data_IF_412415995385
#
_entry.id   IF_412415995385
#
_cell.length_a   1.000
_cell.length_b   1.000
_cell.length_c   1.000
_cell.angle_alpha   90.00
_cell.angle_beta   90.00
_cell.angle_gamma   90.00
#
_symmetry.space_group_name_H-M   'P 1'
#
loop_
_entity.id
_entity.type
_entity.pdbx_description
1 polymer ?
#
# COMPACT_ATOMS: atom_id res chain seq x y z
N UNK A 1 -22.88 -20.59 1.70
CA UNK A 1 -21.27 -20.20 1.13
C UNK A 1 -21.65 -19.35 0.01
N UNK A 2 -21.14 -18.04 0.36
CA UNK A 2 -20.87 -17.18 -0.73
C UNK A 2 -19.44 -18.07 -1.64
N UNK A 3 -19.91 -17.94 -3.31
CA UNK A 3 -19.21 -18.35 -4.42
C UNK A 3 -17.57 -18.08 -3.73
N UNK A 4 -16.48 -18.34 -3.56
CA UNK A 4 -14.97 -17.63 -3.27
C UNK A 4 -14.82 -17.17 -4.42
N UNK A 5 -14.53 -16.13 -4.06
CA UNK A 5 -14.14 -15.45 -5.22
C UNK A 5 -12.94 -15.47 -5.76
N UNK A 6 -12.70 -16.20 -7.00
CA UNK A 6 -11.11 -16.41 -7.19
C UNK A 6 -9.66 -15.41 -6.97
N UNK A 7 -10.62 -14.20 -7.22
CA UNK A 7 -9.49 -12.82 -7.26
C UNK A 7 -9.19 -12.18 -5.52
N UNK A 8 -10.49 -13.16 -4.66
CA UNK A 8 -10.26 -12.90 -3.37
C UNK A 8 -9.50 -13.14 -2.22
N UNK A 9 -8.82 -12.07 -1.28
CA UNK A 9 -8.29 -13.15 -0.17
C UNK A 9 -9.19 -14.19 0.60
N UNK A 10 -8.88 -15.96 0.23
CA UNK A 10 -10.14 -16.75 1.00
C UNK A 10 -10.57 -16.77 2.42
N UNK A 11 -11.69 -15.96 2.82
CA UNK A 11 -11.34 -15.53 4.29
C UNK A 11 -12.25 -16.83 4.60
N UNK A 12 -11.85 -16.87 5.90
CA UNK A 12 -12.01 -18.11 7.13
C UNK A 12 -10.97 -19.36 6.37
N UNK A 13 -10.50 -20.05 5.18
CA UNK A 13 -9.84 -20.39 5.06
C UNK A 13 -8.56 -19.95 5.23
N UNK A 14 -7.92 -21.19 6.65
CA UNK A 14 -6.81 -20.56 7.16
C UNK A 14 -5.55 -21.43 6.64
N UNK A 15 -5.63 -22.67 5.14
CA UNK A 15 -4.86 -23.13 4.56
C UNK A 15 -3.56 -21.71 4.41
N UNK A 16 -2.48 -22.53 4.21
CA UNK A 16 -1.40 -22.24 3.08
C UNK A 16 -1.17 -22.28 2.01
N UNK A 17 -0.92 -21.55 0.88
CA UNK A 17 -0.33 -22.08 -0.73
C UNK A 17 0.41 -21.48 -0.82
N UNK A 18 1.61 -22.64 -0.61
CA UNK A 18 3.09 -21.71 -0.52
C UNK A 18 3.07 -21.13 -2.16
N UNK A 19 3.37 -21.57 -3.27
CA UNK A 19 2.99 -21.21 -4.84
C UNK A 19 3.08 -19.76 -5.13
N UNK A 20 1.39 -19.63 -3.95
CA UNK A 20 0.90 -18.31 -4.65
C UNK A 20 2.19 -17.29 -3.95
N UNK A 21 2.07 -17.97 -2.50
CA UNK A 21 3.14 -16.86 -1.32
C UNK A 21 4.42 -16.88 -2.14
N UNK A 22 4.96 -17.54 -2.45
CA UNK A 22 6.27 -17.93 -3.30
C UNK A 22 6.48 -16.69 -4.78
N UNK A 23 5.61 -17.09 -5.29
CA UNK A 23 4.77 -15.98 -6.67
C UNK A 23 5.08 -14.56 -6.06
N UNK A 24 3.99 -14.10 -5.08
CA UNK A 24 4.08 -13.14 -4.83
C UNK A 24 5.25 -12.07 -4.19
N UNK A 25 5.71 -13.12 -3.20
CA UNK A 25 7.08 -12.97 -2.84
C UNK A 25 8.23 -12.46 -4.09
N UNK A 26 8.39 -13.42 -5.05
CA UNK A 26 9.86 -13.22 -5.82
C UNK A 26 9.13 -12.28 -6.88
N UNK A 27 7.78 -11.68 -7.27
CA UNK A 27 7.79 -10.82 -8.09
C UNK A 27 7.54 -9.22 -7.11
N UNK A 28 7.31 -9.73 -6.03
CA UNK A 28 7.21 -7.92 -5.36
C UNK A 28 8.57 -7.21 -5.24
N UNK A 29 9.76 -8.81 -4.73
CA UNK A 29 11.10 -8.64 -4.38
C UNK A 29 11.91 -7.83 -5.74
N UNK A 30 11.42 -7.69 -6.66
CA UNK A 30 11.96 -7.54 -8.33
C UNK A 30 11.51 -5.76 -8.14
N UNK A 31 10.47 -5.61 -7.62
CA UNK A 31 9.63 -4.24 -7.69
C UNK A 31 10.52 -2.83 -7.66
N UNK A 32 11.55 -2.76 -6.59
CA UNK A 32 12.67 -1.87 -6.04
C UNK A 32 13.03 -1.38 -7.09
N UNK A 33 14.12 -2.60 -7.69
CA UNK A 33 15.46 -2.58 -8.47
C UNK A 33 14.53 -2.16 -10.23
N UNK A 34 13.48 -3.15 -10.23
CA UNK A 34 12.95 -2.55 -11.74
C UNK A 34 12.45 -1.27 -11.94
N UNK A 35 11.61 -0.43 -10.79
CA UNK A 35 10.86 0.68 -10.60
C UNK A 35 12.72 1.94 -10.83
N UNK A 36 13.68 1.78 -10.38
CA UNK A 36 14.74 2.23 -10.67
C UNK A 36 15.56 2.72 -11.84
N UNK A 37 15.38 1.31 -12.15
CA UNK A 37 15.90 1.23 -13.54
C UNK A 37 15.29 2.15 -14.59
N UNK A 38 13.37 1.57 -14.58
CA UNK A 38 12.64 2.57 -15.45
C UNK A 38 12.99 3.77 -14.75
N UNK A 39 12.90 5.04 -13.95
CA UNK A 39 12.87 5.92 -13.38
C UNK A 39 14.37 6.39 -14.42
N UNK A 40 15.60 5.84 -14.49
CA UNK A 40 16.77 5.83 -14.59
C UNK A 40 16.96 5.47 -16.45
N UNK A 41 16.57 4.87 -16.84
CA UNK A 41 16.50 4.42 -18.18
C UNK A 41 15.54 5.59 -18.98
N UNK A 42 15.01 5.97 -18.13
CA UNK A 42 13.68 7.60 -18.75
C UNK A 42 13.54 7.41 -20.09
N UNK A 43 12.49 6.54 -20.52
CA UNK A 43 12.20 5.61 -21.38
C UNK A 43 11.20 7.43 -22.31
N UNK A 44 10.69 8.10 -21.87
CA UNK A 44 10.14 9.40 -22.25
C UNK A 44 11.45 10.31 -23.26
N UNK A 45 12.74 10.28 -22.74
CA UNK A 45 13.46 11.01 -23.72
C UNK A 45 13.40 10.54 -25.17
N UNK A 46 12.91 9.75 -25.32
CA UNK A 46 12.79 9.33 -27.01
C UNK A 46 11.77 10.26 -27.33
N UNK A 47 10.76 10.59 -26.16
CA UNK A 47 9.80 11.99 -26.83
C UNK A 47 10.28 13.47 -26.83
N UNK A 48 11.41 13.63 -25.97
CA UNK A 48 12.22 14.70 -26.27
C UNK A 48 11.82 15.58 -24.75
N UNK A 49 11.34 14.36 -23.70
CA UNK A 49 11.32 15.16 -22.96
C UNK A 49 12.29 15.26 -21.68
N UNK A 50 12.94 16.72 -20.90
CA UNK A 50 14.11 16.41 -20.16
C UNK A 50 14.29 15.27 -19.20
N UNK A 51 15.27 15.12 -18.45
CA UNK A 51 15.50 13.55 -17.58
C UNK A 51 14.93 14.48 -16.07
N UNK A 52 14.14 13.81 -15.21
CA UNK A 52 13.78 14.33 -13.57
C UNK A 52 14.83 14.74 -13.43
N UNK A 53 14.59 15.61 -12.15
CA UNK A 53 15.41 16.42 -11.22
C UNK A 53 16.55 15.59 -10.51
N UNK A 54 17.30 15.68 -10.41
CA UNK A 54 18.64 14.54 -9.86
C UNK A 54 18.38 15.11 -8.16
N UNK A 55 17.98 16.49 -7.42
CA UNK A 55 17.99 16.70 -6.34
C UNK A 55 19.58 17.24 -6.30
N UNK A 56 19.54 17.78 -5.24
CA UNK A 56 21.02 18.49 -4.77
C UNK A 56 21.85 17.85 -4.71
N UNK A 57 22.16 16.52 -3.47
CA UNK A 57 22.76 16.17 -2.64
C UNK A 57 22.44 14.69 -3.26
N UNK A 58 23.70 14.01 -4.05
CA UNK A 58 23.27 12.24 -4.53
C UNK A 58 23.52 11.87 -3.09
N UNK A 59 22.79 10.52 -2.85
CA UNK A 59 23.19 9.28 -1.81
C UNK A 59 24.36 8.74 -2.04
N UNK A 60 24.88 7.76 -1.08
CA UNK A 60 26.36 7.26 -1.65
C UNK A 60 25.85 6.19 -0.78
N UNK A 61 25.89 4.72 -1.16
CA UNK A 61 25.48 3.40 -0.60
C UNK A 61 26.68 2.34 -1.19
N UNK A 62 26.77 1.38 -0.61
CA UNK A 62 27.93 0.82 -1.00
C UNK A 62 28.84 1.10 -1.71
N UNK A 63 29.76 1.95 -1.70
CA UNK A 63 30.76 2.51 -2.55
C UNK A 63 30.18 2.82 -4.02
N UNK A 64 29.29 2.91 -4.44
CA UNK A 64 27.80 4.07 -5.46
C UNK A 64 27.44 4.77 -5.01
N UNK A 65 26.78 5.99 -6.35
CA UNK A 65 26.72 7.52 -6.10
C UNK A 65 24.80 6.90 -6.94
N UNK A 66 24.09 7.68 -6.37
CA UNK A 66 23.05 7.44 -6.90
C UNK A 66 22.46 8.99 -7.22
N UNK A 67 21.56 9.52 -7.90
CA UNK A 67 20.86 10.51 -7.80
C UNK A 67 19.77 10.68 -6.69
N UNK A 68 19.30 11.66 -6.08
CA UNK A 68 18.74 11.58 -4.70
C UNK A 68 17.20 11.18 -4.94
N UNK A 69 16.47 12.04 -5.89
CA UNK A 69 15.13 12.01 -6.09
C UNK A 69 14.46 10.99 -7.03
N UNK A 70 15.46 10.19 -7.95
CA UNK A 70 15.35 8.85 -8.16
C UNK A 70 15.78 7.89 -7.72
N UNK A 71 16.43 7.55 -6.64
CA UNK A 71 16.53 7.20 -5.71
C UNK A 71 15.72 6.82 -4.68
N UNK A 72 15.04 7.99 -4.19
CA UNK A 72 14.22 8.30 -2.96
C UNK A 72 12.65 7.72 -3.60
N UNK A 73 12.30 7.98 -5.24
CA UNK A 73 10.84 7.46 -5.71
C UNK A 73 11.13 6.23 -5.34
N UNK A 74 12.69 5.60 -6.34
CA UNK A 74 12.36 4.02 -6.26
C UNK A 74 12.03 3.15 -4.70
N UNK A 75 12.71 4.36 -3.38
CA UNK A 75 12.63 3.78 -2.75
C UNK A 75 11.39 3.50 -2.03
N UNK A 76 10.31 4.24 -2.32
CA UNK A 76 8.84 4.20 -2.01
C UNK A 76 8.15 2.73 -1.85
N UNK A 77 8.24 2.43 -3.88
CA UNK A 77 7.48 0.91 -4.18
C UNK A 77 8.39 -0.07 -3.73
N UNK A 78 9.65 0.18 -3.00
CA UNK A 78 10.85 -0.59 -2.71
C UNK A 78 10.02 -1.33 -1.14
N UNK A 79 9.87 0.05 -0.76
CA UNK A 79 9.73 -0.12 1.40
C UNK A 79 8.23 -0.77 0.89
N UNK A 80 7.33 -0.39 0.55
CA UNK A 80 6.02 -0.87 0.06
C UNK A 80 5.93 -2.55 -0.14
N UNK A 81 7.10 -2.64 -1.15
CA UNK A 81 7.50 -4.28 -1.52
C UNK A 81 7.60 -4.81 -0.35
N UNK A 82 8.79 -4.54 0.31
CA UNK A 82 9.15 -5.60 1.10
C UNK A 82 8.14 -5.71 2.60
N UNK A 83 7.14 -4.32 3.11
CA UNK A 83 6.26 -4.74 3.68
C UNK A 83 5.16 -5.74 2.81
N UNK A 84 4.94 -5.84 1.84
CA UNK A 84 3.78 -7.19 1.17
C UNK A 84 4.43 -8.22 1.55
N UNK A 85 5.75 -8.54 1.45
CA UNK A 85 6.68 -9.74 1.85
C UNK A 85 6.23 -10.22 3.11
N UNK A 86 6.69 -9.25 3.93
CA UNK A 86 6.29 -9.43 5.29
C UNK A 86 4.55 -9.53 5.66
N UNK A 87 3.67 -8.77 4.97
CA UNK A 87 2.44 -9.13 5.23
C UNK A 87 2.02 -10.52 5.05
N UNK A 88 2.40 -11.23 3.37
CA UNK A 88 2.14 -12.06 2.76
C UNK A 88 2.86 -13.43 3.60
N UNK A 89 3.86 -13.21 4.44
CA UNK A 89 4.59 -14.80 4.89
C UNK A 89 4.27 -14.97 6.62
N UNK A 90 3.93 -13.14 7.30
CA UNK A 90 4.01 -13.30 8.47
C UNK A 90 2.42 -13.47 9.13
N UNK A 91 1.96 -12.41 8.31
CA UNK A 91 0.42 -11.30 8.74
C UNK A 91 -0.35 -12.09 8.19
N UNK A 92 -0.44 -12.48 7.12
CA UNK A 92 -1.55 -13.06 6.34
C UNK A 92 -2.13 -14.46 7.08
N UNK A 93 -3.12 -14.67 7.33
CA UNK A 93 -3.29 -15.98 8.21
C UNK A 93 -4.21 -16.97 7.13
N UNK A 94 -4.91 -16.19 6.21
CA UNK A 94 -6.25 -16.64 5.46
C UNK A 94 -5.63 -16.67 3.86
N UNK A 95 -5.84 -17.92 3.50
CA UNK A 95 -5.36 -18.71 2.13
C UNK A 95 -5.44 -17.04 0.99
N UNK A 96 -4.19 -16.88 0.92
CA UNK A 96 -4.30 -16.21 -0.90
C UNK A 96 -3.94 -17.45 -2.04
N UNK A 97 -5.14 -17.15 -3.20
CA UNK A 97 -5.09 -17.63 -4.43
C UNK A 97 -3.95 -17.29 -5.14
N UNK A 98 -3.80 -18.35 -6.04
CA UNK A 98 -2.28 -17.89 -7.59
C UNK A 98 -3.10 -17.14 -8.51
N UNK A 99 -4.42 -16.66 -8.05
CA UNK A 99 -4.99 -15.70 -9.08
C UNK A 99 -4.90 -14.21 -8.90
N UNK A 100 -5.51 -14.35 -7.36
CA UNK A 100 -4.98 -13.21 -6.59
C UNK A 100 -3.71 -12.72 -6.58
N UNK A 101 -2.40 -13.51 -6.12
CA UNK A 101 -1.53 -13.04 -5.68
C UNK A 101 -0.83 -12.26 -7.25
N UNK A 102 -1.14 -12.76 -8.45
CA UNK A 102 -0.69 -12.52 -9.88
C UNK A 102 -1.41 -11.29 -10.45
N UNK A 103 -2.95 -10.96 -9.59
CA UNK A 103 -3.58 -9.89 -10.10
C UNK A 103 -2.81 -8.58 -9.17
N UNK A 104 -2.59 -9.34 -7.74
CA UNK A 104 -2.25 -8.36 -7.47
C UNK A 104 -0.92 -7.41 -7.88
N UNK A 105 0.26 -8.81 -7.68
CA UNK A 105 1.45 -7.64 -8.44
C UNK A 105 1.81 -7.15 -9.31
N UNK A 106 0.41 -7.78 -10.37
CA UNK A 106 0.48 -7.06 -11.66
C UNK A 106 -0.14 -5.83 -11.59
N UNK A 107 -1.03 -5.28 -10.52
CA UNK A 107 -1.95 -4.13 -10.82
C UNK A 107 -1.06 -3.45 -9.90
N UNK A 108 -0.23 -3.53 -8.27
CA UNK A 108 0.83 -2.77 -7.73
C UNK A 108 1.81 -2.54 -8.95
N UNK A 109 2.53 -3.42 -9.50
CA UNK A 109 3.65 -3.01 -10.58
C UNK A 109 2.80 -2.08 -11.36
N UNK A 110 1.58 -1.91 -12.06
CA UNK A 110 1.42 -1.06 -12.91
C UNK A 110 1.37 0.03 -12.62
N UNK A 111 0.48 0.05 -11.55
CA UNK A 111 0.62 1.38 -10.91
C UNK A 111 1.78 2.00 -10.35
N UNK A 112 2.65 1.34 -9.43
CA UNK A 112 4.14 1.78 -9.35
C UNK A 112 4.81 2.50 -10.59
N UNK A 113 4.72 1.47 -11.42
CA UNK A 113 5.63 1.67 -12.93
C UNK A 113 4.65 3.37 -13.84
N UNK A 114 3.65 3.29 -13.60
CA UNK A 114 2.68 4.85 -13.74
C UNK A 114 3.27 5.83 -13.14
N UNK A 115 3.22 5.36 -11.40
CA UNK A 115 3.76 6.45 -10.90
C UNK A 115 5.57 7.40 -11.10
N UNK A 116 5.94 6.18 -11.31
CA UNK A 116 7.11 6.47 -11.79
C UNK A 116 7.69 6.86 -12.94
N UNK A 117 6.71 6.79 -13.94
CA UNK A 117 6.74 7.29 -15.19
C UNK A 117 5.98 9.01 -14.99
N UNK A 118 5.27 9.49 -14.28
CA UNK A 118 4.81 10.26 -13.85
C UNK A 118 5.97 11.30 -13.42
N UNK A 119 6.70 10.49 -12.62
CA UNK A 119 8.00 11.27 -11.78
C UNK A 119 9.12 11.62 -12.74
N UNK A 120 9.01 10.43 -14.20
CA UNK A 120 10.03 10.71 -15.42
C UNK A 120 9.56 12.22 -15.62
N UNK A 121 8.55 12.25 -16.09
CA UNK A 121 7.67 13.69 -16.49
C UNK A 121 8.18 15.54 -15.51
N UNK A 122 8.46 15.03 -14.31
CA UNK A 122 8.95 15.86 -13.41
C UNK A 122 9.44 17.26 -13.97
N UNK A 123 10.64 17.08 -14.64
CA UNK A 123 11.30 18.37 -15.50
C UNK A 123 10.32 19.14 -15.76
N UNK A 124 9.09 18.90 -16.28
CA UNK A 124 8.46 19.84 -17.17
C UNK A 124 6.75 19.59 -16.82
N UNK A 125 6.34 19.31 -15.78
CA UNK A 125 5.41 19.39 -15.10
C UNK A 125 5.56 20.89 -13.98
N UNK A 126 4.72 21.60 -14.31
CA UNK A 126 4.24 22.92 -13.47
C UNK A 126 3.96 22.54 -12.20
N UNK A 127 3.36 21.60 -12.23
CA UNK A 127 2.73 21.14 -10.52
C UNK A 127 3.76 20.12 -9.79
N UNK A 128 4.80 20.10 -9.70
CA UNK A 128 5.85 19.40 -9.51
C UNK A 128 6.70 20.57 -8.86
N UNK A 129 7.16 20.19 -7.46
CA UNK A 129 8.34 20.82 -6.67
C UNK A 129 9.44 20.16 -5.94
N UNK A 130 10.01 20.22 -5.50
CA UNK A 130 11.07 19.32 -4.63
C UNK A 130 10.50 19.31 -3.62
N UNK A 131 9.75 20.04 -2.96
CA UNK A 131 8.83 20.57 -1.65
C UNK A 131 8.16 19.53 -1.47
N UNK A 132 7.14 19.25 -2.84
CA UNK A 132 6.21 18.39 -2.86
C UNK A 132 6.82 17.38 -2.79
N UNK A 133 7.76 17.27 -3.31
CA UNK A 133 8.14 15.82 -3.15
C UNK A 133 8.81 15.12 -2.09
N UNK A 134 9.45 15.74 -1.50
CA UNK A 134 9.83 15.54 0.24
C UNK A 134 8.59 15.58 1.32
N UNK A 135 7.81 16.04 0.98
CA UNK A 135 6.56 16.11 1.86
C UNK A 135 5.78 15.02 1.63
N UNK A 136 5.25 14.74 0.29
CA UNK A 136 5.09 13.27 -0.56
C UNK A 136 6.25 12.09 0.38
N UNK A 137 6.99 11.93 -0.40
CA UNK A 137 8.16 11.11 -0.06
C UNK A 137 7.70 10.30 1.98
N UNK A 138 7.80 11.91 2.55
CA UNK A 138 7.73 11.86 3.91
C UNK A 138 6.34 11.24 4.61
N UNK A 139 5.47 11.42 3.82
CA UNK A 139 3.71 11.26 4.28
C UNK A 139 3.49 9.55 3.53
N UNK A 140 4.41 9.17 2.53
CA UNK A 140 4.48 7.93 2.18
C UNK A 140 5.18 7.20 2.94
N UNK A 141 6.66 7.02 3.28
CA UNK A 141 6.88 6.44 4.45
C UNK A 141 6.10 6.13 5.74
N UNK A 142 5.49 7.57 6.32
CA UNK A 142 4.90 7.29 7.60
C UNK A 142 3.69 6.48 7.34
N UNK A 143 2.59 6.63 6.47
CA UNK A 143 2.08 6.18 6.32
C UNK A 143 1.73 4.45 5.92
N UNK A 144 3.37 3.95 5.18
CA UNK A 144 3.54 2.34 4.99
C UNK A 144 4.02 2.10 6.85
N UNK A 145 4.43 3.40 7.59
CA UNK A 145 4.61 2.78 8.84
C UNK A 145 3.97 2.52 9.90
N UNK A 146 2.67 3.49 9.49
CA UNK A 146 0.99 3.25 10.22
C UNK A 146 0.59 2.13 10.01
N UNK A 147 0.43 1.77 8.32
CA UNK A 147 -0.01 0.28 8.55
C UNK A 147 0.64 -0.74 8.78
N UNK A 148 1.97 -0.99 8.89
CA UNK A 148 2.84 -1.90 9.26
C UNK A 148 2.51 -2.25 10.74
N UNK A 149 2.78 -1.31 11.49
CA UNK A 149 2.48 -0.97 13.21
C UNK A 149 0.65 -1.17 13.41
N UNK A 150 -0.08 -0.84 12.57
CA UNK A 150 -1.63 -1.84 13.05
C UNK A 150 -1.97 -3.11 12.57
N UNK A 151 -0.97 -3.45 11.75
CA UNK A 151 -1.17 -5.12 11.29
C UNK A 151 -0.25 -5.95 12.39
N UNK A 152 0.49 -4.84 12.95
CA UNK A 152 2.12 -5.65 13.76
C UNK A 152 0.62 -6.11 15.16
N UNK A 153 -0.13 -4.66 15.85
CA UNK A 153 -0.93 -4.48 16.52
C UNK A 153 -2.07 -5.64 16.65
N UNK A 154 -2.61 -6.19 15.61
CA UNK A 154 -3.65 -6.93 15.15
C UNK A 154 -3.03 -8.18 15.55
N UNK A 155 -1.32 -8.46 14.69
CA UNK A 155 -1.04 -9.84 15.07
C UNK A 155 -0.79 -10.04 16.16
N UNK A 156 -0.34 -9.20 16.59
CA UNK A 156 0.23 -9.85 18.50
C UNK A 156 -1.01 -9.58 19.19
N UNK A 157 -2.28 -8.87 19.10
CA UNK A 157 -4.13 -9.64 20.13
C UNK A 157 -4.37 -10.83 19.43
N UNK A 158 -4.22 -11.23 18.14
CA UNK A 158 -4.55 -12.42 17.48
C UNK A 158 -3.55 -13.91 18.16
N UNK A 159 -2.52 -13.69 18.34
CA UNK A 159 -1.57 -14.59 18.68
C UNK A 159 -1.97 -14.82 20.04
N UNK A 160 -2.77 -14.40 21.00
CA UNK A 160 -2.93 -14.61 21.92
C UNK A 160 -4.16 -15.42 22.40
N UNK A 161 -3.92 -16.53 22.76
CA UNK A 161 -5.11 -17.60 23.19
C UNK A 161 -6.66 -17.11 23.32
N UNK A 162 -6.41 -16.13 25.12
CA UNK A 162 -7.14 -15.25 25.35
C UNK A 162 -8.33 -14.48 24.45
N UNK A 163 -7.47 -14.43 23.08
CA UNK A 163 -8.20 -13.37 22.10
C UNK A 163 -8.58 -14.55 20.68
N UNK A 164 -8.60 -15.80 20.98
CA UNK A 164 -9.28 -16.28 20.14
C UNK A 164 -10.94 -16.07 19.77
N UNK A 165 -11.06 -16.02 18.65
CA UNK A 165 -12.64 -15.56 18.43
C UNK A 165 -12.80 -14.34 18.53
N UNK A 166 -12.07 -13.54 19.00
CA UNK A 166 -12.29 -11.75 19.68
C UNK A 166 -12.12 -10.88 18.34
N UNK A 167 -12.70 -9.64 18.46
CA UNK A 167 -12.62 -8.92 17.20
C UNK A 167 -11.04 -7.72 17.79
N UNK A 168 -10.11 -7.21 17.44
CA UNK A 168 -9.27 -6.15 17.79
C UNK A 168 -10.02 -4.93 17.75
N UNK A 169 -10.09 -4.13 18.80
CA UNK A 169 -10.88 -3.08 18.73
C UNK A 169 -9.90 -2.34 19.91
N UNK A 170 -8.83 -2.13 19.89
CA UNK A 170 -7.57 -1.66 20.57
C UNK A 170 -6.76 -0.79 19.68
N UNK A 171 -6.09 0.23 20.56
CA UNK A 171 -4.79 1.02 19.57
C UNK A 171 -5.56 1.29 18.26
N UNK A 172 -4.92 1.85 17.58
CA UNK A 172 -5.49 2.10 16.28
C UNK A 172 -6.54 1.72 15.85
N UNK A 173 -7.28 0.45 15.90
CA UNK A 173 -8.30 -0.39 15.64
C UNK A 173 -9.41 0.22 16.72
N UNK A 174 -9.37 1.51 17.60
CA UNK A 174 -10.28 1.73 18.20
C UNK A 174 -10.51 3.17 17.78
N UNK A 175 -9.72 3.61 16.60
CA UNK A 175 -9.69 5.11 16.38
C UNK A 175 -10.52 4.88 15.15
N UNK A 176 -10.39 4.19 14.07
CA UNK A 176 -11.10 3.43 13.01
C UNK A 176 -11.34 2.36 12.46
N UNK A 177 -12.37 1.56 12.19
CA UNK A 177 -12.10 0.09 11.52
C UNK A 177 -11.48 -0.36 10.90
N UNK A 178 -10.64 0.57 10.01
CA UNK A 178 -9.94 0.56 8.91
C UNK A 178 -8.87 1.31 8.71
N UNK A 179 -8.09 1.32 9.78
CA UNK A 179 -6.59 2.49 9.72
C UNK A 179 -6.00 1.83 8.93
N UNK A 180 -5.48 0.62 8.81
CA UNK A 180 -4.85 0.21 7.47
C UNK A 180 -5.26 0.67 6.14
N UNK A 181 -6.73 0.95 5.85
CA UNK A 181 -7.21 1.05 5.01
C UNK A 181 -7.00 3.18 4.68
N UNK A 182 -6.95 3.91 5.34
CA UNK A 182 -6.71 4.95 5.98
C UNK A 182 -4.89 5.55 5.52
N UNK A 183 -4.52 4.75 5.84
CA UNK A 183 -2.99 4.62 5.25
C UNK A 183 -2.95 4.34 4.56
N UNK A 184 -3.16 3.31 3.50
CA UNK A 184 -3.18 3.26 2.02
C UNK A 184 -3.65 4.26 1.50
N UNK A 185 -5.06 5.31 1.46
CA UNK A 185 -4.60 6.31 1.16
C UNK A 185 -3.85 7.41 1.32
N UNK A 186 -3.48 7.39 2.64
CA UNK A 186 -2.20 8.64 2.78
C UNK A 186 -1.46 8.04 1.80
N UNK A 187 -0.97 7.25 1.81
CA UNK A 187 0.32 6.42 0.72
C UNK A 187 0.07 6.89 -0.67
N UNK A 188 -1.01 6.58 -0.80
CA UNK A 188 -1.78 6.89 -2.56
C UNK A 188 -1.66 8.81 -2.64
N UNK A 189 -1.78 9.30 -1.54
CA UNK A 189 -1.57 10.75 -1.56
C UNK A 189 -0.33 10.79 -2.03
N UNK A 190 0.52 10.75 -0.37
CA UNK A 190 2.13 10.71 -0.45
C UNK A 190 2.87 10.14 -1.79
N UNK A 191 2.46 9.07 -2.46
CA UNK A 191 3.12 8.75 -3.74
C UNK A 191 2.70 9.42 -4.70
N UNK A 192 1.34 10.55 -4.81
CA UNK A 192 1.13 10.72 -6.10
C UNK A 192 1.75 12.72 -6.23
N UNK A 193 1.79 13.02 -4.82
CA UNK A 193 2.37 14.16 -4.36
C UNK A 193 3.85 14.17 -4.94
N UNK A 194 4.56 13.37 -4.31
CA UNK A 194 6.32 12.90 -5.03
C UNK A 194 6.45 13.08 -5.92
N UNK A 195 5.36 11.98 -6.95
CA UNK A 195 5.76 11.68 -7.75
C UNK A 195 5.03 12.64 -9.34
N UNK A 196 4.12 13.34 -9.27
CA UNK A 196 2.95 14.58 -9.84
C UNK A 196 2.97 15.67 -9.17
N UNK A 197 3.03 15.97 -8.07
CA UNK A 197 2.57 17.17 -7.61
C UNK A 197 0.79 16.78 -6.94
N UNK A 198 0.04 18.15 -6.57
CA UNK A 198 -0.86 18.12 -5.75
C UNK A 198 -2.43 17.78 -6.39
N UNK A 199 -2.62 17.90 -7.80
CA UNK A 199 -3.43 17.29 -8.47
C UNK A 199 -3.39 15.99 -8.40
N UNK A 200 -1.93 15.35 -9.10
CA UNK A 200 -2.15 13.74 -9.27
C UNK A 200 -2.08 12.75 -8.00
N UNK A 201 -1.81 13.43 -6.41
CA UNK A 201 -1.89 13.27 -5.04
C UNK A 201 -3.41 12.93 -4.90
N UNK A 202 -4.17 13.96 -5.43
CA UNK A 202 -5.78 13.87 -5.04
C UNK A 202 -6.52 12.76 -5.98
N UNK A 203 -5.80 12.80 -7.05
CA UNK A 203 -6.10 11.67 -8.18
C UNK A 203 -6.03 10.49 -7.61
N UNK A 204 -4.43 10.46 -7.36
CA UNK A 204 -4.31 8.94 -6.33
C UNK A 204 -5.31 8.39 -5.42
N UNK A 205 -5.25 9.37 -4.46
CA UNK A 205 -5.79 9.45 -3.69
C UNK A 205 -7.50 8.98 -3.23
N UNK A 206 -8.17 9.52 -4.23
CA UNK A 206 -9.55 9.04 -4.89
C UNK A 206 -9.57 7.95 -5.08
N UNK A 207 -8.51 7.26 -6.39
CA UNK A 207 -8.63 6.20 -6.73
C UNK A 207 -8.84 5.16 -5.47
N UNK A 208 -7.79 5.03 -4.77
CA UNK A 208 -7.72 4.49 -3.12
C UNK A 208 -9.46 4.74 -2.50
N UNK A 209 -9.79 5.50 -1.97
CA UNK A 209 -10.55 6.05 -1.21
C UNK A 209 -11.86 4.96 -2.39
N UNK A 210 -12.06 5.43 -3.60
CA UNK A 210 -12.82 4.89 -4.24
C UNK A 210 -13.63 3.31 -4.48
N UNK A 211 -11.95 2.40 -4.55
CA UNK A 211 -11.75 1.05 -3.98
C UNK A 211 -12.40 0.11 -2.88
N UNK A 212 -11.89 1.39 -1.92
CA UNK A 212 -11.88 1.11 -0.49
C UNK A 212 -13.21 1.32 -0.25
N UNK A 213 -14.03 2.22 -0.34
CA UNK A 213 -15.18 2.59 -0.43
C UNK A 213 -16.67 1.24 -1.37
N UNK A 214 -15.97 1.27 -2.35
CA UNK A 214 -17.11 0.42 -3.15
C UNK A 214 -16.49 -0.89 -3.45
N UNK A 215 -15.61 -1.36 -3.22
CA UNK A 215 -15.35 -2.80 -3.23
C UNK A 215 -14.60 -3.11 -1.71
N UNK A 216 -13.34 -2.60 -1.01
CA UNK A 216 -12.59 -3.22 -0.48
C UNK A 216 -13.76 -3.23 1.29
N UNK A 217 -14.47 -2.55 1.51
CA UNK A 217 -14.58 -2.08 2.48
C UNK A 217 -15.81 -2.96 3.28
N UNK A 218 -17.01 -2.73 2.06
CA UNK A 218 -18.37 -3.70 2.08
C UNK A 218 -18.11 -4.98 2.04
N UNK A 219 -17.02 -5.67 1.27
CA UNK A 219 -16.58 -7.08 1.25
C UNK A 219 -16.21 -7.47 2.70
N UNK A 220 -15.30 -6.78 3.51
CA UNK A 220 -14.48 -7.27 4.83
C UNK A 220 -15.57 -6.66 5.80
N UNK A 221 -16.59 -5.75 5.82
CA UNK A 221 -17.64 -5.67 7.10
C UNK A 221 -18.52 -6.64 6.93
N UNK A 222 -18.87 -7.11 5.68
CA UNK A 222 -20.02 -8.39 5.75
C UNK A 222 -19.27 -9.45 5.90
N UNK A 223 -17.99 -9.66 6.03
CA UNK A 223 -17.35 -11.28 6.21
C UNK A 223 -17.01 -10.82 8.11
N UNK A 224 -16.61 -9.71 8.40
CA UNK A 224 -16.63 -9.55 10.21
C UNK A 224 -17.76 -9.95 10.59
N UNK A 225 -19.23 -9.42 10.07
CA UNK A 225 -20.47 -9.08 10.67
C UNK A 225 -20.76 -10.68 10.99
N UNK A 226 -20.67 -11.23 9.99
CA UNK A 226 -20.80 -12.57 9.94
C UNK A 226 -19.97 -13.47 10.22
N UNK A 227 -19.28 -13.16 10.62
CA UNK A 227 -17.72 -14.24 11.59
C UNK A 227 -17.84 -13.80 13.25
N UNK A 228 -18.32 -12.62 13.50
CA UNK A 228 -18.39 -11.92 15.13
C UNK A 228 -19.38 -11.56 15.90
N UNK A 229 -20.72 -11.61 14.88
CA UNK A 229 -21.96 -11.33 15.39
C UNK A 229 -22.13 -10.30 16.08
N UNK A 230 -22.27 -10.53 17.26
CA UNK A 230 -22.78 -9.06 18.19
C UNK A 230 -21.35 -8.37 18.48
N UNK A 231 -20.49 -9.18 18.38
CA UNK A 231 -19.25 -8.15 19.11
C UNK A 231 -18.79 -7.13 18.14
N UNK A 232 -18.86 -7.79 16.89
CA UNK A 232 -18.84 -6.56 15.41
C UNK A 232 -20.07 -5.49 15.73
N UNK A 233 -21.26 -5.66 15.91
CA UNK A 233 -22.48 -4.98 16.15
C UNK A 233 -21.55 -3.70 17.06
N UNK A 234 -21.25 -4.42 18.21
CA UNK A 234 -20.94 -3.50 19.42
C UNK A 234 -19.68 -2.46 18.91
N UNK A 235 -18.46 -3.23 18.13
CA UNK A 235 -17.78 -2.52 17.87
C UNK A 235 -17.97 -1.45 16.66
N UNK A 236 -19.17 -1.65 16.21
CA UNK A 236 -19.75 -0.64 15.20
C UNK A 236 -19.89 0.45 15.74
N UNK A 237 -20.68 0.25 17.13
CA UNK A 237 -21.42 1.24 17.97
C UNK A 237 -19.98 1.97 18.44
N UNK A 238 -18.77 1.47 19.39
CA UNK A 238 -18.08 1.54 19.92
C UNK A 238 -17.03 2.84 19.03
N UNK A 239 -16.96 2.17 17.36
CA UNK A 239 -16.06 3.37 16.58
C UNK A 239 -17.08 3.29 15.14
N UNK A 240 -17.39 4.24 14.82
CA UNK A 240 -18.71 4.35 14.07
C UNK A 240 -17.70 4.88 12.61
N UNK A 241 -16.47 5.04 13.03
CA UNK A 241 -15.89 5.70 11.77
C UNK A 241 -14.89 4.36 10.87
N UNK A 242 -15.07 4.21 9.17
CA UNK A 242 -14.82 3.43 9.07
C UNK A 242 -13.49 3.56 8.26
N UNK A 243 -12.94 4.85 7.79
CA UNK A 243 -11.98 5.28 7.25
C UNK A 243 -11.40 6.74 7.75
N UNK A 244 -12.14 7.80 8.19
CA UNK A 244 -11.33 8.88 8.64
C UNK A 244 -12.25 9.36 9.60
N UNK A 245 -11.60 9.72 11.21
CA UNK A 245 -12.34 9.57 12.22
C UNK A 245 -13.11 11.43 12.09
N UNK A 246 -14.12 11.05 12.30
CA UNK A 246 -15.31 12.17 12.14
C UNK A 246 -15.56 12.61 10.92
N UNK A 247 -15.23 11.70 9.94
CA UNK A 247 -15.94 11.84 8.33
C UNK A 247 -16.61 10.74 8.37
N UNK A 248 -16.27 9.48 7.87
CA UNK A 248 -16.83 8.50 7.35
C UNK A 248 -15.75 6.79 8.08
#
# INVERSE_FOLDING_TARGET
MSSQDPLGIQRGDYGRNISANLLFTICRAITGPAQYVLITSHPLSHLGVPPPPAGTTPIALFGRTFPRLPFLAALMPATLSIKHILWVNFMLRERMTLKFAAFAVLSDFTYESISSLVFTTASINPMFSERFFYAGFTIFMASAALELLAELQRMAFKAKKENQSKVCKTGFWAITRHINYTANVLFGFGYGLATGGLLYSLATAGMYISNFVFNAMPAIEKYCREKYGEQWIQYEHEVPWQLFPGIY
#
